data_IF_190401287726
#
_entry.id   IF_190401287726
#
_cell.length_a   1.000
_cell.length_b   1.000
_cell.length_c   1.000
_cell.angle_alpha   90.00
_cell.angle_beta   90.00
_cell.angle_gamma   90.00
#
_symmetry.space_group_name_H-M   'P 1'
#
loop_
_entity.id
_entity.type
_entity.pdbx_description
1 polymer ?
#
# COMPACT_ATOMS: atom_id res chain seq x y z
N UNK A 1 5.30 18.77 3.93
CA UNK A 1 4.95 17.66 4.17
C UNK A 1 4.95 16.33 3.93
N UNK A 2 5.55 15.81 3.70
CA UNK A 2 6.08 14.42 2.51
C UNK A 2 4.47 13.79 2.35
N UNK A 3 4.20 13.52 1.21
CA UNK A 3 2.80 12.20 1.11
C UNK A 3 3.13 11.00 2.05
N UNK A 4 3.63 10.28 2.20
CA UNK A 4 3.89 9.59 2.62
C UNK A 4 3.64 9.48 4.12
N UNK A 5 4.58 10.42 4.58
CA UNK A 5 4.01 11.63 6.05
C UNK A 5 2.48 11.64 6.97
N UNK A 6 2.13 11.55 5.36
CA UNK A 6 0.19 12.27 5.38
C UNK A 6 -0.64 11.50 5.00
N UNK A 7 0.04 10.12 4.86
CA UNK A 7 -0.70 9.18 4.74
C UNK A 7 -0.17 8.11 6.10
N UNK A 8 0.57 7.98 6.25
CA UNK A 8 0.80 7.30 7.51
C UNK A 8 0.23 8.13 8.58
N UNK A 9 -0.15 9.00 8.93
CA UNK A 9 -0.65 10.32 9.29
C UNK A 9 -2.16 10.05 9.97
N UNK A 10 -2.77 9.90 8.33
CA UNK A 10 -4.18 9.43 7.75
C UNK A 10 -4.01 7.69 8.26
N UNK A 11 -3.42 6.67 7.95
CA UNK A 11 -3.95 5.71 8.26
C UNK A 11 -4.35 5.34 10.25
N UNK A 12 -3.09 6.09 10.77
CA UNK A 12 -2.88 5.94 12.09
C UNK A 12 -3.96 6.56 13.04
N UNK A 13 -4.18 7.86 12.55
CA UNK A 13 -5.62 8.86 12.90
C UNK A 13 -6.82 7.64 12.54
N UNK A 14 -7.02 6.75 11.53
CA UNK A 14 -8.06 6.22 11.26
C UNK A 14 -9.07 7.16 10.12
N UNK A 15 -8.25 8.29 9.73
CA UNK A 15 -9.00 9.08 8.41
C UNK A 15 -9.11 8.75 7.19
N UNK A 16 -7.44 7.74 6.67
CA UNK A 16 -7.42 7.24 5.50
C UNK A 16 -7.87 5.97 5.52
N UNK A 17 -8.59 5.53 5.61
CA UNK A 17 -9.55 4.34 5.47
C UNK A 17 -10.50 3.82 4.16
N UNK A 18 -10.76 2.61 4.40
CA UNK A 18 -11.88 2.37 3.37
C UNK A 18 -13.32 3.26 2.94
N UNK A 19 -13.24 3.19 1.93
CA UNK A 19 -13.83 4.73 1.10
C UNK A 19 -13.65 5.97 1.98
N UNK A 20 -12.42 6.90 2.62
CA UNK A 20 -12.05 7.57 2.59
C UNK A 20 -10.67 7.31 2.51
N UNK A 21 -10.18 6.96 1.05
CA UNK A 21 -8.84 7.23 0.73
C UNK A 21 -7.71 8.40 -0.28
N UNK A 22 -9.14 9.38 -0.26
CA UNK A 22 -8.64 10.73 -0.51
C UNK A 22 -7.96 11.97 1.04
N UNK A 23 -7.08 12.16 -0.02
CA UNK A 23 -6.37 14.16 1.13
C UNK A 23 -7.19 14.79 1.11
N UNK A 24 -7.49 15.27 2.19
CA UNK A 24 -8.91 16.78 2.42
C UNK A 24 -7.64 17.55 2.01
N UNK A 25 -8.53 18.61 1.24
CA UNK A 25 -8.24 19.47 0.48
C UNK A 25 -7.39 20.70 2.04
N UNK A 26 -7.56 20.96 3.06
CA UNK A 26 -7.37 21.64 4.19
C UNK A 26 -5.93 20.84 4.36
N UNK A 27 -5.47 19.26 4.33
CA UNK A 27 -4.33 19.18 4.65
C UNK A 27 -3.35 19.14 3.54
N UNK A 28 -3.83 19.52 2.59
CA UNK A 28 -3.53 19.75 1.13
C UNK A 28 -2.77 21.38 1.04
N UNK A 29 -3.35 21.79 1.65
CA UNK A 29 -3.01 23.37 2.01
C UNK A 29 -1.72 23.60 2.51
N UNK A 30 -1.21 22.97 3.62
CA UNK A 30 -0.42 23.03 4.70
C UNK A 30 0.97 21.99 4.06
N UNK A 31 0.92 21.41 2.69
CA UNK A 31 2.14 20.94 2.27
C UNK A 31 2.80 21.99 1.02
N UNK A 32 3.71 21.96 0.98
CA UNK A 32 4.39 22.70 -0.16
C UNK A 32 4.25 22.42 -1.49
N UNK A 33 4.43 22.96 -2.55
CA UNK A 33 3.83 22.95 -3.67
C UNK A 33 4.27 21.61 -4.17
N UNK A 34 5.43 21.05 -4.44
CA UNK A 34 5.83 19.79 -4.71
C UNK A 34 4.94 18.55 -4.26
N UNK A 35 4.91 18.57 -2.96
CA UNK A 35 4.32 17.83 -2.21
C UNK A 35 2.70 17.89 -2.13
N UNK A 36 2.15 19.32 -2.68
CA UNK A 36 0.73 19.40 -2.57
C UNK A 36 0.61 18.86 -3.82
N UNK A 37 1.64 19.15 -5.77
CA UNK A 37 1.12 18.47 -6.84
C UNK A 37 1.28 16.53 -6.63
N UNK A 38 2.29 15.89 -5.76
CA UNK A 38 2.45 14.56 -5.77
C UNK A 38 1.06 14.17 -4.91
N UNK A 39 0.61 15.03 -3.97
CA UNK A 39 -0.45 14.58 -3.16
C UNK A 39 -1.96 14.86 -4.51
N UNK A 40 -2.27 15.71 -5.26
CA UNK A 40 -2.88 16.10 -6.19
C UNK A 40 -3.30 14.83 -7.08
N UNK A 41 -1.60 14.42 -7.56
CA UNK A 41 -1.77 12.80 -8.25
C UNK A 41 -2.41 11.92 -7.63
N UNK A 42 -1.67 11.52 -6.10
CA UNK A 42 -2.49 10.84 -5.41
C UNK A 42 -4.20 10.14 -5.51
N UNK A 43 -4.70 11.72 -5.30
CA UNK A 43 -6.22 11.86 -5.30
C UNK A 43 -6.50 11.61 -6.26
N UNK A 44 -6.26 12.13 -7.99
CA UNK A 44 -6.09 11.65 -9.23
C UNK A 44 -6.24 10.18 -9.49
N UNK A 45 -5.19 9.39 -9.00
CA UNK A 45 -5.01 8.14 -8.49
C UNK A 45 -6.28 7.31 -8.18
N UNK A 46 -6.66 7.60 -6.50
CA UNK A 46 -7.54 7.07 -6.46
C UNK A 46 -8.88 7.28 -6.27
N UNK A 47 -8.78 8.05 -7.37
CA UNK A 47 -10.58 8.65 -7.68
C UNK A 47 -10.95 8.00 -8.88
N UNK A 48 -9.82 7.45 -9.56
CA UNK A 48 -9.88 6.86 -11.21
C UNK A 48 -10.02 5.19 -10.43
N UNK A 49 -9.32 4.96 -9.38
CA UNK A 49 -9.84 3.43 -8.91
C UNK A 49 -10.78 3.06 -8.38
N UNK A 50 -11.46 3.99 -7.57
CA UNK A 50 -12.67 4.06 -7.10
C UNK A 50 -14.15 4.46 -7.98
N UNK A 51 -13.92 5.34 -9.47
CA UNK A 51 -14.68 5.36 -10.37
C UNK A 51 -14.94 4.12 -11.18
N UNK A 52 -13.58 2.85 -11.36
CA UNK A 52 -13.93 2.42 -12.11
C UNK A 52 -14.98 1.39 -11.39
N UNK A 53 -15.04 1.11 -10.53
CA UNK A 53 -15.97 0.20 -9.91
C UNK A 53 -17.37 0.31 -10.21
N UNK A 54 -17.81 1.23 -11.61
CA UNK A 54 -19.29 1.46 -12.04
C UNK A 54 -18.85 1.53 -13.18
N UNK A 55 -17.51 0.78 -13.93
CA UNK A 55 -17.77 0.66 -15.50
C UNK A 55 -18.10 -0.40 -15.67
N UNK A 56 -19.13 -0.57 -17.15
CA UNK A 56 -19.73 -1.93 -17.56
C UNK A 56 -18.67 -2.04 -18.05
N UNK A 57 -18.41 -1.06 -19.27
CA UNK A 57 -17.46 -1.37 -20.57
C UNK A 57 -16.11 -1.49 -20.10
N UNK A 58 -15.46 -3.09 -20.81
CA UNK A 58 -14.17 -3.98 -20.44
C UNK A 58 -13.07 -2.86 -20.76
N UNK A 59 -13.22 -2.63 -22.09
CA UNK A 59 -11.98 -1.71 -22.33
C UNK A 59 -11.55 -0.49 -21.64
N UNK A 60 -13.10 -0.06 -22.23
CA UNK A 60 -12.66 1.57 -20.91
C UNK A 60 -12.03 1.00 -19.70
N UNK A 61 -12.53 0.35 -18.99
CA UNK A 61 -11.99 0.16 -17.18
C UNK A 61 -10.87 -0.63 -17.45
N UNK A 62 -10.49 -1.49 -18.27
CA UNK A 62 -8.77 -1.76 -18.47
C UNK A 62 -7.98 -0.26 -19.03
N UNK A 63 -8.76 0.48 -19.68
CA UNK A 63 -7.53 1.84 -19.89
C UNK A 63 -7.58 3.05 -18.72
N UNK A 64 -8.60 2.64 -17.99
CA UNK A 64 -8.55 3.57 -16.59
C UNK A 64 -8.03 2.50 -15.81
N UNK A 65 -8.00 1.31 -15.33
CA UNK A 65 -7.08 0.95 -14.79
C UNK A 65 -5.12 0.81 -15.28
N UNK A 66 -5.07 0.86 -16.31
CA UNK A 66 -3.74 1.63 -16.61
C UNK A 66 -3.35 3.23 -16.64
N UNK A 67 -4.35 3.56 -16.62
CA UNK A 67 -4.01 5.30 -16.52
C UNK A 67 -3.96 5.70 -15.04
N UNK A 68 -4.53 4.88 -13.66
CA UNK A 68 -3.98 4.52 -11.98
C UNK A 68 -2.62 3.73 -12.05
N UNK A 69 -2.47 2.79 -12.83
CA UNK A 69 -1.12 2.35 -12.57
C UNK A 69 -0.19 3.01 -12.89
N UNK A 70 -0.05 4.36 -14.23
CA UNK A 70 0.87 4.92 -14.38
C UNK A 70 1.15 5.76 -13.91
N UNK A 71 0.00 6.78 -12.91
CA UNK A 71 -0.03 7.53 -11.97
C UNK A 71 0.64 6.63 -11.06
N UNK A 72 0.48 5.63 -10.49
CA UNK A 72 0.73 5.04 -9.38
C UNK A 72 2.72 4.52 -9.27
N UNK A 73 2.91 4.41 -10.28
CA UNK A 73 4.15 4.24 -10.79
C UNK A 73 5.18 5.50 -10.65
N UNK A 74 4.51 6.88 -11.13
CA UNK A 74 5.12 7.75 -10.87
C UNK A 74 5.26 8.23 -9.44
N UNK A 75 4.29 8.05 -8.49
CA UNK A 75 4.12 8.69 -6.99
C UNK A 75 4.70 7.41 -5.88
N UNK A 76 4.87 6.19 -6.68
CA UNK A 76 5.08 5.21 -5.91
C UNK A 76 6.35 5.50 -4.91
N UNK A 77 7.49 6.05 -5.20
CA UNK A 77 8.47 6.40 -4.55
C UNK A 77 8.29 7.68 -3.40
N UNK A 78 7.29 8.38 -3.29
CA UNK A 78 6.51 8.85 -2.34
C UNK A 78 5.51 8.44 -1.89
N UNK A 79 5.44 7.17 -1.66
CA UNK A 79 3.95 6.20 -1.08
C UNK A 79 4.81 5.95 0.67
N UNK A 80 4.52 5.73 1.54
CA UNK A 80 5.16 5.71 2.79
C UNK A 80 5.79 4.48 3.04
N UNK A 81 7.14 4.33 3.64
CA UNK A 81 7.90 3.34 3.59
C UNK A 81 7.24 2.52 5.30
N UNK A 82 6.53 1.57 4.96
CA UNK A 82 6.37 0.78 6.38
C UNK A 82 7.46 -0.40 6.96
N UNK A 83 7.51 -0.61 7.98
CA UNK A 83 8.16 -1.24 9.04
C UNK A 83 6.97 -2.54 9.42
N UNK A 84 7.10 -3.78 9.21
CA UNK A 84 6.05 -4.81 10.03
C UNK A 84 5.47 -4.66 11.30
N UNK A 85 6.24 -3.54 12.23
CA UNK A 85 5.69 -3.31 13.34
C UNK A 85 4.80 -1.95 13.03
N UNK A 86 4.98 -1.18 11.97
CA UNK A 86 3.82 -0.14 11.72
C UNK A 86 2.80 -0.86 10.74
N UNK A 87 2.51 -1.54 9.99
CA UNK A 87 1.52 -2.15 10.00
C UNK A 87 1.02 -2.76 10.70
N UNK A 88 1.34 -3.43 11.67
CA UNK A 88 0.45 -3.98 12.68
C UNK A 88 0.24 -3.14 14.36
N UNK A 89 0.69 -1.77 13.85
CA UNK A 89 0.25 -1.08 14.40
C UNK A 89 -0.99 0.08 14.33
N UNK A 90 -1.04 0.14 12.66
CA UNK A 90 -1.89 0.87 12.10
C UNK A 90 -3.05 -0.19 11.98
N UNK A 91 -2.85 -1.24 11.79
CA UNK A 91 -4.24 -2.45 11.94
C UNK A 91 -4.87 -2.41 13.55
N UNK A 92 -3.89 -2.54 14.46
CA UNK A 92 -4.39 -2.22 15.46
C UNK A 92 -5.16 -0.70 16.18
N UNK A 93 -5.03 0.55 15.70
CA UNK A 93 -6.26 1.41 15.43
C UNK A 93 -7.13 1.31 14.70
N UNK A 94 -7.18 0.39 13.63
CA UNK A 94 -8.45 0.29 12.69
C UNK A 94 -8.83 -0.96 12.83
N UNK A 95 -8.58 -2.03 13.22
CA UNK A 95 -9.20 -3.35 13.31
C UNK A 95 -8.65 -4.07 14.83
N UNK A 96 -9.78 -4.05 15.54
CA UNK A 96 -9.70 -5.08 16.96
C UNK A 96 -9.79 -6.93 16.43
N UNK A 97 -9.03 -7.59 17.19
CA UNK A 97 -8.77 -8.86 16.80
C UNK A 97 -7.88 -9.61 15.90
N UNK A 98 -7.09 -8.72 15.24
CA UNK A 98 -6.89 -9.33 14.00
C UNK A 98 -5.34 -10.35 14.01
N UNK A 99 -5.07 -11.45 13.37
CA UNK A 99 -3.73 -12.02 12.98
C UNK A 99 -3.11 -11.39 12.85
N UNK A 100 -2.13 -10.08 13.28
CA UNK A 100 -1.45 -9.37 12.57
C UNK A 100 -0.03 -9.81 11.53
N UNK A 101 0.07 -11.74 12.67
CA UNK A 101 1.05 -12.08 11.26
C UNK A 101 0.63 -12.24 10.00
N UNK A 102 -0.27 -12.67 9.92
CA UNK A 102 -0.88 -13.00 8.77
C UNK A 102 -1.65 -11.89 7.29
N UNK A 103 -1.59 -10.68 7.93
CA UNK A 103 -1.60 -9.61 7.82
C UNK A 103 -0.29 -8.81 7.32
N UNK A 104 1.00 -8.96 8.53
CA UNK A 104 2.26 -8.44 7.81
C UNK A 104 2.66 -9.67 6.66
N UNK A 105 2.74 -10.79 6.74
CA UNK A 105 3.06 -11.89 5.68
C UNK A 105 2.16 -11.36 4.26
N UNK A 106 0.50 -11.35 4.24
CA UNK A 106 0.39 -10.49 2.94
C UNK A 106 0.75 -9.19 2.70
N UNK A 107 1.02 -8.11 3.58
CA UNK A 107 2.18 -6.79 3.26
C UNK A 107 3.12 -6.64 2.49
N UNK A 108 3.58 -7.70 3.14
CA UNK A 108 5.16 -8.39 2.59
C UNK A 108 4.94 -8.75 1.26
N UNK A 109 3.80 -9.78 0.91
CA UNK A 109 3.93 -10.09 -0.18
C UNK A 109 3.60 -9.30 -1.41
N UNK A 110 2.36 -8.42 -0.58
CA UNK A 110 1.62 -7.39 -1.76
C UNK A 110 2.54 -6.07 -2.29
N UNK A 111 3.71 -5.49 -1.25
CA UNK A 111 4.89 -4.76 -1.18
C UNK A 111 6.00 -5.11 -2.69
N UNK A 112 6.19 -6.82 -3.04
CA UNK A 112 6.29 -7.15 -4.45
C UNK A 112 6.13 -6.76 -4.81
N UNK A 113 4.92 -6.21 -5.58
CA UNK A 113 4.41 -6.06 -6.82
C UNK A 113 4.26 -4.40 -7.47
N UNK A 114 5.10 -4.18 -8.38
CA UNK A 114 5.28 -3.23 -9.12
C UNK A 114 3.97 -2.67 -10.14
N UNK A 115 2.76 -3.56 -9.72
CA UNK A 115 1.76 -2.83 -10.54
C UNK A 115 0.45 -3.67 -9.33
N UNK A 116 -0.79 -3.18 -9.75
CA UNK A 116 -2.12 -3.77 -8.99
C UNK A 116 -1.75 -5.49 -8.78
N UNK A 117 -2.10 -6.21 -8.07
CA UNK A 117 -1.92 -7.67 -8.45
C UNK A 117 -3.84 -8.11 -8.02
N UNK A 118 -3.48 -9.18 -8.47
CA UNK A 118 -5.17 -10.21 -8.09
C UNK A 118 -4.91 -10.74 -7.27
N UNK A 119 -6.48 -11.16 -6.44
CA UNK A 119 -6.37 -12.13 -5.72
C UNK A 119 -5.69 -13.39 -5.72
N UNK A 120 -5.52 -14.14 -6.81
CA UNK A 120 -4.85 -15.52 -7.27
C UNK A 120 -3.65 -14.97 -7.17
N UNK A 121 -2.68 -14.22 -7.55
CA UNK A 121 -1.56 -13.61 -7.27
C UNK A 121 -0.91 -13.78 -6.07
N UNK A 122 -1.55 -12.71 -5.29
CA UNK A 122 -1.13 -12.52 -3.62
C UNK A 122 -1.25 -14.25 -3.03
N UNK A 123 -2.34 -14.78 -3.26
CA UNK A 123 -2.37 -15.88 -3.01
C UNK A 123 -1.70 -16.92 -2.71
N UNK A 124 -1.00 -16.77 -4.45
CA UNK A 124 0.31 -17.84 -4.50
C UNK A 124 1.40 -17.65 -3.85
N UNK A 125 1.83 -16.25 -3.48
CA UNK A 125 2.74 -15.95 -2.85
C UNK A 125 3.01 -15.78 -1.68
N UNK A 126 1.43 -15.82 -0.69
CA UNK A 126 1.33 -16.28 0.93
C UNK A 126 1.24 -17.63 1.14
N UNK A 127 0.70 -18.31 0.49
CA UNK A 127 0.21 -19.78 0.73
C UNK A 127 1.32 -20.58 1.30
N UNK A 128 2.83 -20.42 0.99
CA UNK A 128 3.91 -21.32 1.46
C UNK A 128 4.23 -20.14 2.73
N UNK A 129 3.89 -19.00 2.98
CA UNK A 129 4.23 -18.20 4.13
C UNK A 129 3.92 -18.13 5.83
N UNK A 130 4.65 -18.65 6.72
CA UNK A 130 4.63 -19.20 7.55
C UNK A 130 3.49 -18.85 8.44
N UNK A 131 2.74 -17.84 8.51
CA UNK A 131 1.77 -17.96 8.75
C UNK A 131 0.07 -18.08 8.27
N UNK A 132 0.51 -18.98 7.06
CA UNK A 132 -0.64 -19.62 6.36
C UNK A 132 -0.18 -20.96 6.09
N UNK A 133 0.84 -21.27 6.00
CA UNK A 133 0.99 -22.64 5.83
C UNK A 133 0.36 -24.14 7.16
N UNK A 134 0.24 -23.74 8.04
CA UNK A 134 -0.83 -24.43 8.38
C UNK A 134 -2.18 -24.31 8.24
N UNK A 135 -2.48 -23.87 7.27
CA UNK A 135 -4.03 -23.92 6.82
C UNK A 135 -3.92 -24.61 5.56
N UNK A 136 -5.55 -25.37 5.81
CA UNK A 136 -5.57 -26.15 4.54
C UNK A 136 -6.38 -25.13 3.32
N UNK A 137 -6.23 -25.65 2.05
CA UNK A 137 -6.75 -24.53 0.66
C UNK A 137 -8.05 -23.82 1.06
N UNK A 138 -8.89 -24.64 1.45
CA UNK A 138 -9.97 -23.96 1.61
C UNK A 138 -10.39 -22.44 2.63
N UNK A 139 -9.28 -22.84 3.52
CA UNK A 139 -9.36 -21.75 4.44
C UNK A 139 -8.05 -20.77 4.01
N UNK A 140 -7.51 -21.24 3.44
CA UNK A 140 -6.67 -19.90 3.29
C UNK A 140 -7.26 -19.02 2.45
N UNK A 141 -8.21 -19.54 1.50
CA UNK A 141 -9.09 -18.51 1.00
C UNK A 141 -9.76 -17.46 1.76
N UNK A 142 -10.10 -18.22 2.30
CA UNK A 142 -11.04 -17.79 3.72
C UNK A 142 -10.70 -16.23 4.56
N UNK A 143 -9.10 -16.77 4.66
CA UNK A 143 -8.19 -16.29 5.72
C UNK A 143 -7.61 -14.84 4.96
N UNK A 144 -7.23 -14.95 3.78
CA UNK A 144 -6.57 -14.40 2.90
C UNK A 144 -7.96 -12.88 2.58
N UNK A 145 -8.95 -13.45 2.22
CA UNK A 145 -9.92 -12.67 1.68
C UNK A 145 -10.26 -11.49 2.95
N UNK A 146 -10.41 -12.03 4.43
CA UNK A 146 -10.00 -11.29 5.42
C UNK A 146 -9.10 -10.80 5.33
N UNK A 147 -7.79 -10.76 5.58
CA UNK A 147 -6.66 -10.15 5.50
C UNK A 147 -6.70 -9.02 4.56
N UNK A 148 -7.25 -9.49 3.55
CA UNK A 148 -7.32 -8.24 2.59
C UNK A 148 -8.40 -7.15 2.53
N UNK A 149 -9.48 -7.61 2.99
CA UNK A 149 -10.02 -6.46 3.93
C UNK A 149 -9.29 -6.03 5.09
N UNK A 150 -8.72 -5.95 5.65
CA UNK A 150 -8.18 -5.36 6.90
C UNK A 150 -7.00 -4.78 6.43
N UNK A 151 -6.37 -5.07 5.28
CA UNK A 151 -5.41 -4.15 5.13
C UNK A 151 -6.11 -2.89 3.81
N UNK A 152 -7.41 -3.23 3.36
CA UNK A 152 -8.46 -2.41 2.40
C UNK A 152 -8.66 -1.52 3.75
N UNK A 153 -9.21 -1.59 5.15
CA UNK A 153 -10.00 -0.85 5.94
C UNK A 153 -8.94 -0.09 6.72
N UNK A 154 -8.00 -0.48 6.51
CA UNK A 154 -7.00 0.77 7.03
C UNK A 154 -5.88 1.49 6.23
N UNK A 155 -6.77 1.46 5.09
CA UNK A 155 -6.27 1.96 4.24
C UNK A 155 -4.80 1.70 3.71
N UNK A 156 -3.84 0.64 3.80
CA UNK A 156 -3.23 0.16 3.49
C UNK A 156 -3.01 -0.32 1.61
N UNK A 157 -4.66 -0.53 1.39
CA UNK A 157 -4.89 -1.14 0.18
C UNK A 157 -6.05 -0.76 -0.56
N UNK A 158 -6.32 -0.31 -1.88
CA UNK A 158 -7.53 0.36 -2.90
C UNK A 158 -7.57 -1.17 -3.74
N UNK A 159 -8.83 -1.05 -3.64
CA UNK A 159 -9.56 -2.10 -4.63
C UNK A 159 -10.44 -1.78 -5.55
N UNK A 160 -10.41 -2.02 -6.70
CA UNK A 160 -10.85 -1.58 -8.06
C UNK A 160 -11.50 -3.20 -8.50
N UNK A 161 -12.74 -3.02 -8.76
CA UNK A 161 -13.13 -4.38 -9.49
C UNK A 161 -14.78 -4.32 -11.47
N UNK A 162 -14.50 -4.76 -11.15
CA UNK A 162 -15.41 -4.94 -12.62
C UNK A 162 -16.67 -6.21 -12.72
N UNK A 163 -17.65 -6.19 -12.69
CA UNK A 163 -18.92 -6.88 -12.32
C UNK A 163 -19.29 -7.07 -13.84
N UNK A 164 -19.11 -8.31 -14.41
CA UNK A 164 -19.76 -8.73 -15.56
C UNK A 164 -20.21 -9.90 -15.35
N UNK A 165 -21.56 -10.28 -16.36
CA UNK A 165 -22.55 -11.30 -16.13
C UNK A 165 -21.25 -12.65 -15.79
N UNK A 166 -20.26 -13.14 -16.60
CA UNK A 166 -19.47 -14.37 -16.70
C UNK A 166 -18.66 -14.11 -15.45
N UNK A 167 -17.71 -12.71 -15.36
CA UNK A 167 -16.16 -13.29 -14.30
C UNK A 167 -16.46 -12.07 -13.54
N UNK A 168 -15.87 -11.55 -11.81
CA UNK A 168 -16.10 -10.58 -11.32
C UNK A 168 -14.57 -10.34 -11.44
N UNK A 169 -13.86 -9.41 -12.25
CA UNK A 169 -12.30 -9.02 -12.23
C UNK A 169 -12.11 -7.75 -10.68
N UNK A 170 -11.55 -8.64 -9.81
CA UNK A 170 -10.58 -7.62 -8.34
C UNK A 170 -9.26 -7.33 -8.56
N UNK A 171 -9.12 -6.47 -8.87
CA UNK A 171 -7.64 -5.44 -8.71
C UNK A 171 -7.21 -4.70 -7.57
N UNK A 172 -5.98 -5.24 -6.94
CA UNK A 172 -5.73 -4.55 -5.17
C UNK A 172 -4.60 -3.65 -5.92
N UNK A 173 -4.69 -2.62 -5.48
CA UNK A 173 -3.21 -1.55 -5.65
C UNK A 173 -2.99 -1.46 -3.99
N UNK A 174 -1.43 -1.33 -3.63
CA UNK A 174 -1.13 -0.81 -2.61
C UNK A 174 -0.68 0.57 -2.54
N UNK A 175 -0.67 0.97 -1.31
CA UNK A 175 -0.83 2.36 -1.01
C UNK A 175 0.59 2.46 0.08
N UNK A 176 1.79 1.72 0.20
CA UNK A 176 2.65 1.76 0.70
C UNK A 176 3.81 0.89 -0.02
N UNK A 177 4.83 0.90 0.82
CA UNK A 177 6.16 0.62 0.47
C UNK A 177 6.48 -0.42 1.72
N UNK A 178 7.21 -1.15 1.30
CA UNK A 178 7.63 -2.03 2.48
C UNK A 178 9.54 -2.55 2.93
N UNK A 179 9.79 -1.88 3.90
CA UNK A 179 11.18 -2.27 4.22
C UNK A 179 10.93 -3.96 5.42
N UNK A 180 11.34 -4.92 5.06
CA UNK A 180 12.51 -5.47 5.89
C UNK A 180 12.97 -5.39 6.61
N UNK A 181 13.02 -5.35 8.22
CA UNK A 181 14.53 -5.12 8.73
C UNK A 181 15.65 -6.07 8.67
N UNK A 182 15.99 -6.51 7.50
CA UNK A 182 17.68 -6.86 6.82
C UNK A 182 18.47 -5.83 7.43
N UNK A 183 18.26 -5.43 8.57
CA UNK A 183 19.43 -4.92 9.34
C UNK A 183 20.68 -6.55 8.80
N UNK A 184 21.31 -5.82 7.70
CA UNK A 184 22.87 -6.39 7.08
C UNK A 184 23.15 -6.97 6.32
N UNK A 185 21.92 -7.13 5.12
CA UNK A 185 22.37 -8.12 3.50
C UNK A 185 22.67 -6.21 2.55
N UNK A 186 22.32 -5.39 2.60
CA UNK A 186 22.50 -4.54 1.49
C UNK A 186 23.80 -4.21 1.02
N UNK A 187 24.38 -5.34 0.14
CA UNK A 187 25.80 -5.06 -0.65
C UNK A 187 26.27 -3.42 -0.61
N UNK A 188 25.18 -3.01 -0.51
CA UNK A 188 25.76 -1.02 -0.57
C UNK A 188 25.29 -0.59 0.63
N UNK A 189 25.05 -0.87 2.12
CA UNK A 189 24.97 -0.66 2.73
C UNK A 189 26.01 0.30 3.98
N UNK A 190 27.36 -0.59 3.19
CA UNK A 190 28.77 -0.13 3.59
C UNK A 190 28.59 1.20 2.77
N UNK A 191 28.45 1.68 1.68
CA UNK A 191 28.73 3.36 0.94
C UNK A 191 27.33 4.43 1.70
N UNK A 192 26.66 3.89 2.45
CA UNK A 192 25.20 4.71 2.88
C UNK A 192 25.85 4.59 4.71
N UNK A 193 26.34 3.72 4.77
CA UNK A 193 27.14 3.59 6.46
C UNK A 193 27.97 4.73 6.22
N UNK A 194 29.58 4.77 5.15
CA UNK A 194 30.61 5.01 5.45
C UNK A 194 29.78 7.05 4.84
N UNK A 195 29.04 7.32 3.81
CA UNK A 195 28.08 8.85 3.43
C UNK A 195 28.04 9.16 5.15
N UNK A 196 26.90 8.44 5.63
CA UNK A 196 26.76 8.91 7.06
C UNK A 196 27.55 8.86 8.00
N UNK A 197 28.81 8.16 8.00
CA UNK A 197 29.94 8.59 8.88
C UNK A 197 30.68 9.80 8.17
N UNK A 198 31.29 10.19 6.90
CA UNK A 198 31.61 11.40 6.55
C UNK A 198 30.64 12.24 6.88
N UNK A 199 29.38 12.07 6.63
CA UNK A 199 28.64 13.53 7.25
C UNK A 199 28.82 13.75 8.80
N UNK A 200 29.07 13.01 9.60
CA UNK A 200 28.91 12.97 11.10
C UNK A 200 30.18 13.62 11.28
N UNK A 201 31.03 13.34 10.40
CA UNK A 201 32.55 13.80 11.23
C UNK A 201 32.60 14.83 10.19
N UNK A 202 31.93 15.37 9.53
CA UNK A 202 32.44 16.47 8.63
C UNK A 202 32.05 17.70 9.07
N UNK A 203 31.21 17.77 10.63
CA UNK A 203 30.56 18.93 11.03
C UNK A 203 29.85 20.01 10.39
N UNK A 204 29.09 19.28 9.56
CA UNK A 204 27.97 20.69 9.00
C UNK A 204 27.33 20.75 10.15
N UNK A 205 27.31 21.83 10.80
CA UNK A 205 27.15 22.43 12.00
C UNK A 205 25.85 23.15 10.91
N UNK A 206 24.30 23.36 11.40
CA UNK A 206 23.35 24.06 10.88
C UNK A 206 22.77 25.17 11.68
#
# INVERSE_FOLDING_TARGET
MRLGDVLIDGMENGWLVRNGYMIPERIMKDMDEESRDVASRYNEMISIIVSCRKFRNREYYWQKVLEATEIWLEIEHELPLLFPESVARILERNRFMVRYDRCIDAALAASRYRRYFTFTEILRDVRFGRSFSALGDSSVNKVLSRVLGYLEDSGLTVKTWRNSRARVDVLYFRLFRMQTDEKNNCRHCWVLHELKRVLEKADWVW
#
